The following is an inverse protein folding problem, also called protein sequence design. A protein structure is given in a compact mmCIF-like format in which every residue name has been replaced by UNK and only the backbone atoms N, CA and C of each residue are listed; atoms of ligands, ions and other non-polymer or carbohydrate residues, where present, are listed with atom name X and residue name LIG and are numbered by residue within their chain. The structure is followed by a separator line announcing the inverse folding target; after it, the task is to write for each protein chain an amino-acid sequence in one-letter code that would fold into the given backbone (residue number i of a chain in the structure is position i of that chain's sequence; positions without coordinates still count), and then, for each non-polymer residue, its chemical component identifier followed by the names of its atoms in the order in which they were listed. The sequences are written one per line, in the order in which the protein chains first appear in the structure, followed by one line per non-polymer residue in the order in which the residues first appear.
data_IF_398743356683
#
_entry.id   IF_398743356683
#
_cell.length_a   1.000
_cell.length_b   1.000
_cell.length_c   1.000
_cell.angle_alpha   90.00
_cell.angle_beta   90.00
_cell.angle_gamma   90.00
#
_symmetry.space_group_name_H-M   'P 1'
#
loop_
_entity.id
_entity.type
_entity.pdbx_description
1 polymer ?
#
# COMPACT_ATOMS: atom_id res chain seq x y z
N UNK A 1 -9.18 13.49 8.15
CA UNK A 1 -9.71 13.91 7.09
C UNK A 1 -8.59 14.07 5.39
N UNK A 2 -9.64 13.57 4.16
CA UNK A 2 -9.22 13.80 3.18
C UNK A 2 -9.37 14.52 2.36
N UNK A 3 -8.10 15.27 1.77
CA UNK A 3 -8.45 16.12 0.71
C UNK A 3 -8.12 15.87 -0.71
N UNK A 4 -8.35 16.10 -1.60
CA UNK A 4 -8.78 15.42 -2.89
C UNK A 4 -8.43 16.69 -3.63
N UNK A 5 -7.56 16.62 -4.83
CA UNK A 5 -7.54 17.75 -5.74
C UNK A 5 -7.21 16.79 -7.25
N UNK A 6 -8.19 17.71 -8.04
CA UNK A 6 -8.37 17.36 -9.43
C UNK A 6 -7.39 18.83 -10.61
N UNK A 7 -7.20 18.62 -11.54
CA UNK A 7 -6.94 19.43 -12.68
C UNK A 7 -8.49 19.34 -13.52
N UNK A 8 -9.79 20.75 -13.88
CA UNK A 8 -10.13 19.83 -14.78
C UNK A 8 -9.75 20.38 -16.44
N UNK A 9 -10.58 20.34 -17.32
CA UNK A 9 -10.13 20.55 -18.88
C UNK A 9 -9.75 22.09 -19.16
N UNK A 10 -10.48 22.77 -17.96
CA UNK A 10 -9.63 24.20 -18.56
C UNK A 10 -8.57 24.57 -17.62
N UNK A 11 -7.92 23.71 -17.19
CA UNK A 11 -6.04 23.76 -16.73
C UNK A 11 -6.63 24.29 -14.98
N UNK A 12 -7.97 24.24 -14.83
CA UNK A 12 -8.40 25.33 -12.87
C UNK A 12 -8.26 23.92 -12.33
N UNK A 13 -7.58 23.97 -11.61
CA UNK A 13 -7.47 23.08 -9.76
C UNK A 13 -8.58 23.09 -8.80
N UNK A 14 -8.89 21.93 -8.73
CA UNK A 14 -10.56 21.69 -8.38
C UNK A 14 -10.03 21.12 -6.49
N UNK A 15 -11.37 21.15 -5.64
CA UNK A 15 -10.84 20.56 -4.53
C UNK A 15 -12.25 19.97 -3.70
N UNK A 16 -11.92 19.07 -3.36
CA UNK A 16 -13.22 18.01 -2.28
C UNK A 16 -12.26 17.65 -0.81
N UNK A 17 -13.53 17.63 0.32
CA UNK A 17 -13.12 17.05 1.46
C UNK A 17 -14.03 16.06 1.58
N UNK A 18 -13.41 14.83 2.48
CA UNK A 18 -14.16 13.98 3.25
C UNK A 18 -13.74 13.86 4.35
N UNK A 19 -14.64 13.02 5.40
CA UNK A 19 -14.01 12.44 6.68
C UNK A 19 -13.23 10.58 6.67
N UNK A 20 -14.40 9.81 5.68
CA UNK A 20 -14.72 8.69 5.39
C UNK A 20 -13.05 8.29 3.76
N UNK A 21 -12.73 7.12 4.20
CA UNK A 21 -11.25 6.90 3.46
C UNK A 21 -12.09 6.25 2.26
N UNK A 22 -13.33 5.50 2.43
CA UNK A 22 -14.38 4.51 1.16
C UNK A 22 -14.84 5.82 0.23
N UNK A 23 -14.89 6.32 0.44
CA UNK A 23 -15.84 7.77 -0.23
C UNK A 23 -14.49 8.92 -0.34
N UNK A 24 -13.44 9.40 -0.10
CA UNK A 24 -12.01 9.70 -0.56
C UNK A 24 -11.96 8.45 -1.89
N UNK A 25 -11.34 7.58 -2.17
CA UNK A 25 -11.50 6.09 -2.40
C UNK A 25 -12.09 6.30 -4.21
N UNK A 26 -13.30 7.01 -3.81
CA UNK A 26 -14.34 6.80 -4.38
C UNK A 26 -14.13 7.38 -5.29
N UNK A 27 -14.45 8.99 -4.51
CA UNK A 27 -14.01 10.26 -5.41
C UNK A 27 -12.91 10.20 -6.49
N UNK A 28 -11.81 10.00 -5.81
CA UNK A 28 -10.57 9.92 -6.82
C UNK A 28 -10.39 9.29 -7.54
N UNK A 29 -10.97 7.82 -7.28
CA UNK A 29 -11.59 6.89 -8.75
C UNK A 29 -12.51 7.73 -9.72
N UNK A 30 -13.73 8.02 -9.22
CA UNK A 30 -14.35 8.94 -10.87
C UNK A 30 -13.38 9.84 -11.27
N UNK A 31 -13.05 10.85 -10.96
CA UNK A 31 -12.47 12.06 -11.11
C UNK A 31 -11.07 11.01 -12.00
N UNK A 32 -10.44 10.43 -12.23
CA UNK A 32 -9.53 9.54 -12.88
C UNK A 32 -10.09 9.05 -14.02
N UNK A 33 -11.21 8.29 -14.06
CA UNK A 33 -12.23 7.55 -15.02
C UNK A 33 -12.80 8.86 -15.88
N UNK A 34 -13.57 10.01 -15.70
CA UNK A 34 -13.82 11.31 -16.19
C UNK A 34 -12.93 11.32 -16.91
N UNK A 35 -11.76 11.24 -16.61
CA UNK A 35 -10.10 11.90 -17.41
C UNK A 35 -9.42 13.23 -16.93
N UNK A 36 -9.99 13.89 -15.86
CA UNK A 36 -9.10 14.66 -14.78
C UNK A 36 -8.04 14.48 -14.93
N UNK A 37 -7.24 15.66 -14.54
CA UNK A 37 -5.83 15.38 -14.70
C UNK A 37 -5.36 15.76 -13.23
N UNK A 38 -3.88 15.63 -13.37
CA UNK A 38 -3.52 15.37 -11.26
C UNK A 38 -4.25 15.40 -10.57
N UNK A 39 -4.96 14.00 -10.80
CA UNK A 39 -5.71 13.91 -9.49
C UNK A 39 -5.07 12.78 -8.60
N UNK A 40 -4.87 13.41 -6.96
CA UNK A 40 -4.45 13.54 -6.11
C UNK A 40 -4.95 13.58 -4.52
N UNK A 41 -5.22 12.56 -3.80
CA UNK A 41 -5.44 12.59 -2.42
C UNK A 41 -4.25 12.41 -1.60
N UNK A 42 -4.57 13.51 -0.24
CA UNK A 42 -4.32 14.05 0.23
C UNK A 42 -4.73 13.53 1.63
N UNK A 43 -4.38 13.15 2.78
CA UNK A 43 -4.66 12.87 4.30
C UNK A 43 -3.28 12.98 5.35
N UNK A 44 -3.80 13.96 6.35
CA UNK A 44 -3.16 14.23 7.57
C UNK A 44 -2.69 13.04 8.73
N UNK A 45 -4.04 11.82 8.32
CA UNK A 45 -3.83 10.57 9.15
C UNK A 45 -2.42 10.04 9.51
N UNK A 46 -1.59 10.36 10.69
CA UNK A 46 -0.12 9.82 10.65
C UNK A 46 -0.36 7.85 10.82
N UNK A 47 -1.40 7.50 10.92
CA UNK A 47 -1.84 6.03 11.71
C UNK A 47 -2.23 5.48 10.66
N UNK A 48 -2.70 5.95 9.17
CA UNK A 48 -3.33 5.04 8.00
C UNK A 48 -1.76 3.99 7.54
N UNK A 49 -0.64 4.64 7.61
CA UNK A 49 0.40 3.20 7.57
C UNK A 49 0.04 2.66 9.15
N UNK A 50 0.23 1.47 9.14
CA UNK A 50 0.56 0.89 10.04
C UNK A 50 2.01 1.64 10.65
N UNK A 51 2.71 1.29 11.63
CA UNK A 51 3.41 1.67 12.50
C UNK A 51 4.81 2.17 11.66
N UNK A 52 5.57 3.47 11.16
CA UNK A 52 6.12 2.86 9.77
C UNK A 52 7.80 2.12 10.95
N UNK A 53 8.08 1.02 9.93
CA UNK A 53 8.98 0.38 10.20
C UNK A 53 8.23 -0.83 10.98
N UNK A 54 6.78 -1.62 10.61
CA UNK A 54 6.40 -2.68 10.93
C UNK A 54 6.77 -3.89 10.48
N UNK A 55 7.98 -4.38 10.76
CA UNK A 55 8.60 -5.79 11.22
C UNK A 55 7.11 -6.59 11.37
N UNK A 56 6.18 -7.28 10.41
CA UNK A 56 5.16 -7.59 10.42
C UNK A 56 4.98 -8.76 11.12
N UNK A 57 6.04 -9.36 11.76
CA UNK A 57 6.49 -10.72 12.40
C UNK A 57 7.02 -10.70 13.46
N UNK A 58 6.26 -10.90 14.68
CA UNK A 58 6.92 -11.38 16.24
C UNK A 58 6.52 -12.45 16.44
N UNK A 59 7.61 -13.32 16.59
CA UNK A 59 7.07 -15.12 17.36
C UNK A 59 6.66 -15.68 16.03
N UNK A 60 6.90 -15.23 14.86
CA UNK A 60 6.12 -15.76 13.87
C UNK A 60 4.21 -15.71 13.90
N UNK A 61 4.27 -14.85 14.49
CA UNK A 61 2.83 -14.05 14.23
C UNK A 61 2.16 -12.75 13.75
N UNK A 62 1.40 -12.83 13.22
CA UNK A 62 0.79 -11.26 12.43
C UNK A 62 1.03 -10.54 13.11
N UNK A 63 0.62 -9.37 13.45
CA UNK A 63 -0.32 -8.06 14.42
C UNK A 63 -1.78 -8.53 14.92
N UNK A 64 -2.09 -9.40 13.79
CA UNK A 64 -3.54 -9.72 14.44
C UNK A 64 -3.40 -11.08 15.35
N UNK A 65 -2.26 -11.79 15.36
CA UNK A 65 -1.73 -12.54 16.41
C UNK A 65 -2.05 -14.26 15.86
N UNK A 66 -2.32 -14.05 14.26
CA UNK A 66 -2.67 -15.37 13.71
C UNK A 66 -1.06 -15.64 13.16
N UNK A 67 -0.59 -16.98 13.07
CA UNK A 67 0.60 -17.67 12.75
C UNK A 67 0.68 -17.21 11.39
N UNK A 68 1.73 -16.82 10.85
CA UNK A 68 2.38 -16.51 10.26
C UNK A 68 3.10 -17.39 8.70
N UNK A 69 2.16 -18.00 7.79
CA UNK A 69 2.85 -19.30 7.36
C UNK A 69 3.75 -18.92 5.91
N UNK A 70 3.80 -17.64 6.11
CA UNK A 70 4.73 -16.87 4.55
C UNK A 70 6.04 -17.66 4.79
N UNK A 71 6.23 -18.55 4.02
CA UNK A 71 8.27 -19.06 3.55
C UNK A 71 8.79 -18.87 2.09
N UNK A 72 9.83 -17.97 2.17
CA UNK A 72 10.12 -17.71 0.49
C UNK A 72 9.65 -19.31 0.00
N UNK A 73 10.50 -19.85 0.87
CA UNK A 73 10.39 -21.40 0.28
C UNK A 73 8.86 -21.93 -0.49
N UNK A 74 8.05 -21.65 0.14
CA UNK A 74 6.59 -22.20 0.19
C UNK A 74 6.17 -21.67 -1.14
N UNK A 75 6.44 -20.32 -1.87
CA UNK A 75 6.13 -19.60 -2.43
C UNK A 75 7.10 -18.78 -3.66
N UNK A 76 7.68 -18.73 -3.81
CA UNK A 76 9.11 -18.27 -4.57
C UNK A 76 9.62 -19.53 -5.24
N UNK A 77 8.78 -20.88 -5.01
CA UNK A 77 9.73 -22.10 -5.63
C UNK A 77 10.59 -22.69 -4.15
N UNK A 78 10.75 -24.02 -3.91
CA UNK A 78 12.21 -24.41 -3.45
C UNK A 78 13.05 -24.60 -4.79
N UNK A 79 14.31 -24.36 -4.37
CA UNK A 79 15.58 -24.24 -4.88
C UNK A 79 15.64 -26.04 -5.54
N UNK A 80 15.63 -25.76 -7.18
CA UNK A 80 15.88 -26.89 -7.90
C UNK A 80 17.23 -27.66 -7.47
N UNK A 81 16.82 -28.93 -7.90
CA UNK A 81 18.02 -29.99 -7.38
C UNK A 81 19.32 -29.74 -7.58
N UNK A 82 19.37 -28.73 -8.45
CA UNK A 82 20.98 -28.36 -9.84
C UNK A 82 20.88 -26.73 -9.08
N UNK A 83 20.23 -26.31 -8.23
CA UNK A 83 20.41 -24.47 -7.98
C UNK A 83 21.90 -24.66 -7.00
N UNK A 84 22.44 -24.01 -7.06
CA UNK A 84 23.91 -23.65 -5.90
C UNK A 84 23.00 -23.45 -4.40
N UNK A 85 22.67 -23.61 -3.62
CA UNK A 85 22.25 -23.59 -2.35
C UNK A 85 23.33 -22.31 -1.66
N UNK A 86 23.84 -21.40 -1.08
CA UNK A 86 24.28 -20.83 -0.84
C UNK A 86 24.24 -20.29 1.24
N UNK A 87 24.85 -21.70 1.49
CA UNK A 87 24.30 -22.22 3.13
C UNK A 87 24.96 -21.01 4.06
N UNK A 88 26.18 -20.27 3.93
CA UNK A 88 26.60 -18.84 4.39
C UNK A 88 26.99 -17.67 3.21
N UNK A 89 26.15 -16.57 4.02
CA UNK A 89 26.06 -15.50 2.72
C UNK A 89 27.15 -14.51 3.14
N UNK A 90 27.80 -14.05 4.58
CA UNK A 90 28.30 -13.55 5.15
C UNK A 90 29.55 -13.88 5.68
N UNK A 91 30.10 -14.98 5.62
CA UNK A 91 31.87 -15.05 6.27
C UNK A 91 33.02 -14.66 5.27
#
# INVERSE_FOLDING_TARGET
MFKIYWTDDSGQAQGQETSEIVQALQITKEKRDAGYHFVTMASENPQHTGKQGVDTIVDGKTPDGLDYDWSKAGRAGKPRKNDRIVTQKDR
#
